data_IF_853034773327
#
_entry.id   IF_853034773327
#
_cell.length_a   1.000
_cell.length_b   1.000
_cell.length_c   1.000
_cell.angle_alpha   90.00
_cell.angle_beta   90.00
_cell.angle_gamma   90.00
#
_symmetry.space_group_name_H-M   'P 1'
#
loop_
_entity.id
_entity.type
_entity.pdbx_description
1 polymer ?
#
# COMPACT_ATOMS: atom_id res chain seq x y z
N UNK A 1 32.47 -33.79 34.01
CA UNK A 1 31.78 -33.31 32.95
C UNK A 1 30.54 -33.56 31.65
N UNK A 2 31.22 -35.17 31.80
CA UNK A 2 30.29 -35.47 30.52
C UNK A 2 28.51 -35.15 30.61
N UNK A 3 27.96 -35.38 31.63
CA UNK A 3 26.10 -34.62 30.65
C UNK A 3 25.77 -33.14 30.93
N UNK A 4 26.98 -32.11 31.56
CA UNK A 4 26.68 -30.53 31.27
C UNK A 4 27.01 -30.94 29.55
N UNK A 5 27.86 -31.47 29.30
CA UNK A 5 28.08 -31.47 27.93
C UNK A 5 27.23 -31.80 26.67
N UNK A 6 26.52 -32.80 27.48
CA UNK A 6 25.24 -33.45 26.88
C UNK A 6 24.31 -33.02 26.71
N UNK A 7 23.94 -32.26 28.36
CA UNK A 7 23.08 -30.91 28.26
C UNK A 7 23.15 -29.64 27.74
N UNK A 8 24.50 -28.82 27.11
CA UNK A 8 25.15 -28.20 26.88
C UNK A 8 24.30 -28.22 24.84
N UNK A 9 24.33 -29.74 24.51
CA UNK A 9 24.15 -29.86 22.89
C UNK A 9 22.42 -30.04 23.07
N UNK A 10 21.83 -30.49 23.96
CA UNK A 10 20.52 -30.60 23.83
C UNK A 10 20.00 -29.22 23.81
N UNK A 11 20.52 -28.39 24.53
CA UNK A 11 20.26 -26.86 24.52
C UNK A 11 20.01 -26.36 22.88
N UNK A 12 21.52 -25.99 22.80
CA UNK A 12 21.74 -25.78 21.23
C UNK A 12 20.72 -26.95 19.97
N UNK A 13 20.72 -28.05 19.64
CA UNK A 13 19.74 -28.36 19.06
C UNK A 13 18.61 -27.93 19.78
N UNK A 14 17.51 -27.70 20.63
CA UNK A 14 16.77 -26.80 20.46
C UNK A 14 16.65 -25.38 19.93
N UNK A 15 17.67 -24.79 20.25
CA UNK A 15 17.66 -23.10 19.85
C UNK A 15 18.23 -23.32 18.21
N UNK A 16 18.39 -24.40 17.46
CA UNK A 16 18.90 -24.31 15.76
C UNK A 16 17.43 -25.12 15.15
N UNK A 17 17.06 -25.96 16.15
CA UNK A 17 16.25 -27.01 15.55
C UNK A 17 16.32 -27.98 14.69
N UNK A 18 18.03 -28.21 14.49
CA UNK A 18 18.64 -29.55 14.12
C UNK A 18 19.89 -30.40 14.87
N UNK A 19 19.35 -31.86 14.41
CA UNK A 19 20.03 -32.78 15.03
C UNK A 19 21.44 -33.19 14.50
N UNK A 20 22.27 -33.13 14.76
CA UNK A 20 23.76 -33.10 14.72
C UNK A 20 23.97 -34.81 14.78
N UNK A 21 24.88 -34.74 13.20
CA UNK A 21 25.20 -36.06 13.35
C UNK A 21 26.07 -36.81 14.04
N UNK A 22 26.46 -38.18 14.93
CA UNK A 22 27.38 -38.61 15.63
C UNK A 22 28.94 -38.67 14.33
N UNK A 23 29.82 -38.46 15.26
CA UNK A 23 31.12 -38.69 14.57
C UNK A 23 31.55 -40.16 15.16
N UNK A 24 32.24 -40.91 13.77
CA UNK A 24 32.90 -41.76 13.42
C UNK A 24 31.59 -43.03 13.37
N UNK A 25 30.65 -42.56 12.91
CA UNK A 25 29.13 -43.75 12.38
C UNK A 25 29.20 -44.18 11.38
N UNK A 26 30.50 -44.78 10.97
CA UNK A 26 30.20 -45.62 9.52
C UNK A 26 29.27 -46.56 9.23
N UNK A 27 29.34 -47.40 10.18
CA UNK A 27 29.01 -48.49 10.32
C UNK A 27 28.28 -48.51 11.71
N UNK A 28 26.93 -49.37 11.59
CA UNK A 28 26.37 -49.42 12.91
C UNK A 28 27.00 -50.84 13.83
N UNK A 29 27.19 -50.77 15.10
CA UNK A 29 27.16 -51.85 16.16
C UNK A 29 26.78 -53.34 15.53
N UNK A 30 27.23 -54.28 14.76
CA UNK A 30 26.50 -55.13 14.47
C UNK A 30 25.63 -56.30 15.56
N UNK A 31 25.96 -55.82 16.99
CA UNK A 31 25.31 -56.35 18.16
C UNK A 31 24.38 -55.82 18.68
N UNK A 32 23.97 -54.63 18.19
CA UNK A 32 22.72 -53.89 17.94
C UNK A 32 21.67 -54.00 17.06
N UNK A 33 21.18 -54.35 17.73
CA UNK A 33 18.82 -54.91 16.75
C UNK A 33 18.30 -53.48 16.62
N UNK A 34 18.36 -52.83 15.79
CA UNK A 34 17.07 -51.92 15.77
C UNK A 34 15.60 -52.34 15.89
N UNK A 35 15.00 -53.36 15.02
CA UNK A 35 13.91 -53.74 14.85
C UNK A 35 12.85 -53.45 16.11
N UNK A 36 11.88 -52.64 15.58
CA UNK A 36 11.20 -52.30 16.96
C UNK A 36 11.43 -51.37 17.85
N UNK A 37 12.92 -50.45 17.55
CA UNK A 37 13.21 -49.31 18.24
C UNK A 37 12.55 -47.92 17.82
N UNK A 38 11.92 -47.32 18.41
CA UNK A 38 11.40 -46.44 17.68
C UNK A 38 12.38 -45.04 17.67
N UNK A 39 13.68 -45.04 17.01
CA UNK A 39 14.48 -44.37 16.84
C UNK A 39 15.27 -44.14 15.68
N UNK A 40 16.00 -43.34 14.49
CA UNK A 40 17.31 -43.50 14.01
C UNK A 40 18.67 -42.93 14.64
N UNK A 41 19.78 -43.75 14.44
CA UNK A 41 20.98 -43.28 14.63
C UNK A 41 21.42 -42.17 13.78
N UNK A 42 21.72 -41.00 14.07
CA UNK A 42 21.77 -40.14 12.79
C UNK A 42 23.24 -39.92 12.54
N UNK A 43 23.73 -40.31 11.54
CA UNK A 43 24.65 -40.29 10.87
C UNK A 43 25.18 -39.28 10.01
N UNK A 44 24.14 -37.96 9.63
CA UNK A 44 24.17 -36.54 9.23
C UNK A 44 23.45 -35.55 9.74
N UNK A 45 23.44 -34.29 9.69
CA UNK A 45 22.18 -33.55 9.74
C UNK A 45 21.11 -33.62 9.75
N UNK A 46 20.39 -33.16 10.41
CA UNK A 46 18.79 -33.63 10.42
C UNK A 46 17.69 -32.46 10.88
N UNK A 47 17.08 -31.61 9.96
CA UNK A 47 16.56 -30.99 10.35
C UNK A 47 15.19 -31.10 11.57
N UNK A 48 14.68 -30.82 12.49
CA UNK A 48 13.54 -30.84 13.01
C UNK A 48 12.00 -30.17 12.48
N UNK A 49 11.30 -30.69 11.75
CA UNK A 49 10.00 -30.51 11.44
C UNK A 49 8.73 -29.31 12.24
N UNK A 50 9.00 -29.40 13.40
CA UNK A 50 8.59 -28.27 14.09
C UNK A 50 9.54 -26.99 14.74
N UNK A 51 8.55 -25.74 15.17
CA UNK A 51 9.21 -24.99 15.51
C UNK A 51 9.64 -25.11 16.70
N UNK A 52 9.52 -26.03 18.01
CA UNK A 52 9.60 -26.92 18.89
C UNK A 52 10.25 -27.89 19.10
N UNK A 53 11.55 -28.27 19.88
CA UNK A 53 11.51 -29.60 19.61
C UNK A 53 11.85 -30.26 21.43
N UNK A 54 11.71 -31.34 21.45
CA UNK A 54 12.50 -31.96 22.85
C UNK A 54 13.89 -32.66 22.59
N UNK A 55 14.90 -32.85 23.39
CA UNK A 55 15.93 -32.92 23.54
C UNK A 55 15.96 -33.72 25.05
N UNK A 56 16.58 -34.81 24.44
CA UNK A 56 17.04 -35.53 26.21
C UNK A 56 18.50 -35.73 25.96
N UNK A 57 19.39 -35.86 27.72
CA UNK A 57 20.38 -36.85 28.00
C UNK A 57 20.34 -37.37 28.87
N UNK A 58 21.08 -38.54 28.50
CA UNK A 58 21.39 -39.65 29.45
C UNK A 58 22.33 -40.05 30.17
N UNK A 59 22.74 -39.68 31.31
CA UNK A 59 24.25 -40.07 31.21
C UNK A 59 24.13 -41.22 32.65
N UNK A 60 24.73 -42.60 32.36
CA UNK A 60 25.13 -43.75 33.06
C UNK A 60 26.18 -43.26 34.18
N UNK A 61 26.28 -43.24 35.36
CA UNK A 61 27.80 -43.09 36.00
C UNK A 61 28.37 -44.88 36.65
N UNK A 62 29.42 -44.99 36.65
CA UNK A 62 30.08 -46.08 37.00
C UNK A 62 29.30 -46.45 38.12
N UNK A 63 29.41 -45.67 39.09
CA UNK A 63 28.99 -46.05 40.50
C UNK A 63 27.29 -46.62 40.81
N UNK A 64 26.80 -46.62 39.55
CA UNK A 64 25.15 -47.08 39.59
C UNK A 64 23.89 -46.36 39.31
N UNK A 65 24.40 -44.96 39.55
CA UNK A 65 23.44 -43.39 39.63
C UNK A 65 23.53 -42.98 38.42
N UNK A 66 21.80 -43.11 37.67
CA UNK A 66 21.89 -42.33 36.34
C UNK A 66 21.00 -41.46 36.66
N UNK A 67 21.55 -40.29 35.26
CA UNK A 67 20.49 -39.34 35.53
C UNK A 67 19.78 -38.83 33.86
N UNK A 68 18.69 -38.25 33.85
CA UNK A 68 18.21 -37.95 32.60
C UNK A 68 17.65 -36.74 32.87
N UNK A 69 17.81 -36.00 31.82
CA UNK A 69 16.96 -34.76 31.72
C UNK A 69 16.51 -34.28 30.17
N UNK A 70 15.31 -33.24 29.93
CA UNK A 70 14.58 -33.31 28.63
C UNK A 70 14.24 -31.76 28.69
N UNK A 71 15.25 -31.49 27.54
CA UNK A 71 15.29 -29.74 27.42
C UNK A 71 13.67 -29.49 26.22
N UNK A 72 13.56 -29.04 26.68
CA UNK A 72 12.22 -28.13 25.94
C UNK A 72 12.48 -26.69 24.99
N UNK A 73 12.39 -26.28 23.89
CA UNK A 73 12.70 -25.27 23.32
C UNK A 73 12.37 -24.87 21.85
N UNK A 74 12.23 -23.55 21.54
CA UNK A 74 11.56 -23.21 20.23
C UNK A 74 12.91 -22.93 19.47
N UNK A 75 12.90 -23.19 18.53
CA UNK A 75 13.92 -22.55 17.37
C UNK A 75 13.97 -21.31 17.20
N UNK A 76 15.02 -20.41 17.86
CA UNK A 76 15.43 -19.11 17.78
C UNK A 76 16.81 -18.76 16.71
N UNK A 77 17.32 -19.61 16.67
CA UNK A 77 18.76 -19.07 15.40
C UNK A 77 18.45 -19.42 13.91
N UNK A 78 17.27 -20.23 13.70
CA UNK A 78 17.18 -20.51 12.05
C UNK A 78 15.92 -19.66 11.66
N UNK A 79 16.35 -19.12 10.27
CA UNK A 79 15.26 -18.60 9.64
C UNK A 79 13.94 -19.16 9.74
N UNK A 80 13.82 -20.72 9.70
CA UNK A 80 13.10 -21.43 9.87
C UNK A 80 11.70 -21.69 11.21
N UNK A 81 12.16 -21.18 12.00
CA UNK A 81 11.48 -20.66 13.35
C UNK A 81 10.85 -18.85 13.36
N UNK A 82 11.39 -18.44 12.30
CA UNK A 82 10.50 -16.82 12.48
C UNK A 82 8.78 -17.21 12.22
N UNK A 83 8.22 -18.41 12.08
CA UNK A 83 7.15 -18.35 11.21
C UNK A 83 5.93 -18.12 12.21
N UNK A 84 6.13 -16.67 12.84
CA UNK A 84 4.90 -15.37 13.24
C UNK A 84 5.86 -14.54 13.06
N UNK A 85 4.91 -13.50 12.23
CA UNK A 85 5.31 -12.08 12.16
C UNK A 85 7.15 -12.01 11.61
N UNK A 86 6.99 -12.51 10.37
CA UNK A 86 7.87 -11.43 9.35
C UNK A 86 6.69 -10.47 8.67
N UNK A 87 6.86 -9.47 9.40
CA UNK A 87 5.43 -8.40 8.58
C UNK A 87 6.28 -8.51 7.48
N UNK A 88 5.69 -8.74 6.38
CA UNK A 88 5.57 -8.67 5.11
C UNK A 88 6.28 -7.14 4.52
N UNK A 89 5.35 -6.45 5.09
CA UNK A 89 5.89 -5.19 4.61
C UNK A 89 6.88 -4.47 5.47
N UNK A 90 7.26 -4.65 6.80
CA UNK A 90 8.73 -4.17 7.09
C UNK A 90 10.03 -5.69 6.38
N UNK A 91 9.74 -6.75 5.77
CA UNK A 91 10.60 -7.28 4.89
C UNK A 91 10.89 -6.08 4.07
N UNK A 92 9.93 -5.93 2.89
CA UNK A 92 10.20 -5.63 1.93
C UNK A 92 10.56 -4.25 1.77
N UNK A 93 10.19 -3.33 3.13
CA UNK A 93 11.12 -1.84 2.82
C UNK A 93 12.30 -1.97 3.59
N UNK A 94 12.63 -3.32 4.34
CA UNK A 94 13.93 -3.13 4.56
C UNK A 94 14.81 -3.44 3.67
N UNK A 95 14.34 -4.30 2.80
CA UNK A 95 14.59 -4.42 1.23
C UNK A 95 14.88 -3.14 0.15
N UNK A 96 13.91 -2.80 0.59
CA UNK A 96 14.00 -1.55 -0.37
C UNK A 96 14.77 -0.15 0.05
N UNK A 97 14.92 0.06 1.15
CA UNK A 97 15.63 0.83 1.84
C UNK A 97 17.33 0.34 1.75
N UNK A 98 18.22 -1.13 1.72
CA UNK A 98 19.28 -1.10 1.05
C UNK A 98 19.02 -1.63 -0.33
N UNK A 99 18.61 -1.46 -0.94
CA UNK A 99 18.93 -1.87 -1.93
C UNK A 99 19.86 -0.94 -3.17
N UNK A 100 20.65 -1.52 -3.45
CA UNK A 100 21.82 -0.74 -4.46
C UNK A 100 21.09 0.68 -5.01
N UNK A 101 22.06 1.50 -5.36
CA UNK A 101 21.55 2.97 -6.42
C UNK A 101 21.22 2.09 -7.77
N UNK A 102 20.22 2.86 -8.13
CA UNK A 102 19.15 1.91 -9.68
C UNK A 102 20.59 2.24 -10.48
N UNK A 103 20.45 1.33 -11.21
CA UNK A 103 21.08 0.90 -12.37
C UNK A 103 20.98 2.55 -13.30
N UNK A 104 21.32 2.98 -13.83
CA UNK A 104 21.11 4.29 -14.80
C UNK A 104 21.39 3.27 -16.21
N UNK A 105 20.02 2.81 -16.74
CA UNK A 105 20.63 2.08 -18.30
C UNK A 105 21.12 3.15 -19.55
N UNK A 106 22.07 3.13 -19.65
CA UNK A 106 22.42 4.15 -20.56
C UNK A 106 21.97 3.58 -22.17
N UNK A 107 20.59 4.26 -22.55
CA UNK A 107 20.14 3.93 -23.54
C UNK A 107 20.62 5.12 -24.71
N UNK A 108 21.81 5.22 -24.97
CA UNK A 108 22.07 5.92 -26.35
C UNK A 108 23.21 6.89 -26.16
N UNK A 109 23.77 8.09 -26.82
CA UNK A 109 24.65 9.21 -26.40
C UNK A 109 23.93 10.18 -25.57
N UNK A 110 22.54 10.54 -25.93
CA UNK A 110 21.64 11.71 -25.13
C UNK A 110 21.28 11.08 -23.87
N UNK A 111 21.66 12.09 -22.60
CA UNK A 111 21.22 11.94 -21.19
C UNK A 111 19.47 11.45 -21.75
N UNK A 112 19.04 12.57 -22.01
CA UNK A 112 17.21 12.79 -21.79
C UNK A 112 17.13 11.16 -22.47
N UNK A 113 17.41 10.32 -23.34
CA UNK A 113 16.95 8.74 -23.27
C UNK A 113 16.85 8.13 -22.46
N UNK A 114 17.97 8.64 -21.43
CA UNK A 114 18.11 7.12 -20.55
C UNK A 114 17.40 7.05 -19.74
N UNK A 115 16.89 5.46 -19.52
CA UNK A 115 15.55 5.03 -18.74
C UNK A 115 16.38 4.51 -17.43
N UNK A 116 15.04 5.84 -16.34
CA UNK A 116 15.63 5.83 -14.90
C UNK A 116 14.72 4.78 -14.70
N UNK A 117 14.68 3.27 -13.87
CA UNK A 117 13.53 2.49 -13.77
C UNK A 117 13.66 3.15 -11.90
N UNK A 118 12.64 3.97 -11.48
CA UNK A 118 12.46 4.58 -10.60
C UNK A 118 11.58 5.98 -10.15
N UNK A 119 10.84 5.67 -8.92
CA UNK A 119 10.77 7.04 -8.77
C UNK A 119 11.23 8.37 -8.88
N UNK A 120 11.19 9.24 -9.35
CA UNK A 120 11.89 10.21 -9.91
C UNK A 120 11.93 11.17 -8.61
N UNK A 121 13.04 12.03 -8.53
CA UNK A 121 13.22 13.11 -7.19
C UNK A 121 11.99 13.91 -7.27
N UNK A 122 11.23 14.13 -8.63
CA UNK A 122 9.92 14.65 -9.04
C UNK A 122 9.02 14.12 -7.83
N UNK A 123 8.64 13.07 -7.40
CA UNK A 123 7.58 12.53 -7.11
C UNK A 123 6.45 12.62 -6.25
N UNK A 124 5.63 13.02 -6.22
CA UNK A 124 4.42 14.01 -6.19
C UNK A 124 3.22 13.14 -4.81
N UNK A 125 2.86 13.99 -3.58
CA UNK A 125 2.12 12.86 -2.83
C UNK A 125 1.13 12.80 -4.08
N UNK A 126 0.67 11.09 -3.75
CA UNK A 126 -0.27 10.40 -4.46
C UNK A 126 0.29 9.68 -5.38
N UNK A 127 1.34 9.92 -6.04
CA UNK A 127 1.59 9.11 -7.25
C UNK A 127 2.01 7.60 -6.83
N UNK A 128 1.20 6.56 -7.29
CA UNK A 128 1.33 5.52 -7.35
C UNK A 128 2.25 4.41 -8.32
N UNK A 129 2.87 3.49 -7.78
CA UNK A 129 3.99 2.42 -8.47
C UNK A 129 3.96 1.33 -8.23
N UNK A 130 3.94 0.65 -9.36
CA UNK A 130 4.12 -0.74 -9.51
C UNK A 130 5.37 -1.36 -9.66
N UNK A 131 5.74 -1.79 -8.84
CA UNK A 131 6.89 -3.01 -8.45
C UNK A 131 7.29 -4.24 -8.65
N UNK A 132 7.88 -4.64 -9.32
CA UNK A 132 7.90 -5.88 -9.69
C UNK A 132 9.63 -6.48 -9.32
N UNK A 133 9.37 -7.57 -8.37
CA UNK A 133 10.53 -7.93 -8.43
C UNK A 133 11.35 -9.36 -8.92
N UNK A 134 12.05 -9.38 -9.87
CA UNK A 134 12.02 -10.56 -10.59
C UNK A 134 13.32 -11.52 -9.54
N UNK A 135 13.27 -12.68 -10.52
CA UNK A 135 13.85 -14.22 -9.46
C UNK A 135 15.28 -13.80 -8.74
N UNK A 136 16.11 -13.00 -9.61
CA UNK A 136 17.63 -12.77 -9.16
C UNK A 136 17.61 -11.23 -8.37
N UNK A 137 16.43 -10.92 -7.92
CA UNK A 137 16.18 -9.67 -7.02
C UNK A 137 16.54 -8.55 -7.88
N UNK A 138 16.28 -8.06 -8.91
CA UNK A 138 16.18 -6.70 -9.48
C UNK A 138 14.79 -5.81 -9.58
N UNK A 139 14.79 -5.11 -9.07
CA UNK A 139 13.54 -4.39 -9.07
C UNK A 139 13.49 -3.39 -9.72
N UNK A 140 12.23 -3.79 -10.79
CA UNK A 140 11.68 -2.37 -11.86
C UNK A 140 10.35 -1.67 -11.03
N UNK A 141 10.49 -0.73 -11.49
CA UNK A 141 9.67 0.64 -10.88
C UNK A 141 8.97 0.90 -12.41
N UNK A 142 7.22 0.68 -12.49
CA UNK A 142 6.62 1.16 -13.18
C UNK A 142 5.57 2.31 -12.92
N UNK A 143 5.77 3.43 -13.22
CA UNK A 143 4.31 4.86 -13.05
C UNK A 143 3.28 4.18 -13.46
N UNK A 144 2.56 4.07 -12.30
CA UNK A 144 0.91 3.82 -12.66
C UNK A 144 0.76 4.86 -12.94
N UNK A 145 0.10 5.18 -13.98
CA UNK A 145 -0.95 6.20 -14.79
C UNK A 145 -1.96 6.24 -13.96
N UNK A 146 -2.22 7.53 -13.67
CA UNK A 146 -3.27 7.90 -12.53
C UNK A 146 -4.42 7.82 -13.48
N UNK A 147 -5.32 6.66 -13.15
CA UNK A 147 -6.59 6.71 -13.61
C UNK A 147 -7.61 7.76 -13.56
N UNK A 148 -7.90 8.76 -14.18
CA UNK A 148 -8.22 9.81 -14.02
C UNK A 148 -9.87 9.65 -14.00
N UNK A 149 -10.92 10.08 -12.94
CA UNK A 149 -12.43 9.38 -13.27
C UNK A 149 -12.53 10.13 -14.50
N UNK A 150 -13.52 9.43 -15.05
CA UNK A 150 -14.35 10.36 -16.43
C UNK A 150 -14.99 11.50 -15.61
N UNK A 151 -14.82 12.44 -15.85
CA UNK A 151 -15.14 13.86 -15.46
C UNK A 151 -17.15 14.46 -16.05
N UNK A 152 -16.83 13.16 -17.17
CA UNK A 152 -18.38 13.60 -18.02
C UNK A 152 -17.84 14.47 -19.15
N UNK A 153 -18.22 14.70 -19.77
CA UNK A 153 -18.82 15.34 -21.26
C UNK A 153 -19.38 16.67 -20.91
N UNK A 154 -20.58 16.63 -20.56
CA UNK A 154 -21.43 17.47 -20.42
C UNK A 154 -21.06 18.27 -18.70
N UNK A 155 -21.33 19.43 -18.49
CA UNK A 155 -21.69 20.00 -16.70
C UNK A 155 -23.41 20.76 -17.22
N UNK A 156 -23.94 20.74 -15.89
CA UNK A 156 -24.75 21.80 -15.95
C UNK A 156 -24.90 22.06 -14.94
N UNK A 157 -25.34 23.51 -14.52
CA UNK A 157 -25.65 24.04 -13.03
C UNK A 157 -27.54 23.71 -12.66
N UNK A 158 -26.86 23.09 -11.15
CA UNK A 158 -28.19 23.11 -10.54
C UNK A 158 -28.16 24.16 -9.28
N UNK A 159 -29.49 24.67 -8.77
CA UNK A 159 -29.51 25.56 -7.79
C UNK A 159 -30.90 26.14 -7.14
N UNK A 160 -30.74 26.74 -6.38
CA UNK A 160 -32.34 27.49 -5.82
C UNK A 160 -32.61 28.68 -7.26
N UNK A 161 -31.82 28.85 -7.87
CA UNK A 161 -32.22 29.95 -9.26
C UNK A 161 -33.12 29.36 -10.12
N UNK A 162 -32.68 28.14 -10.35
CA UNK A 162 -33.77 27.12 -11.82
C UNK A 162 -34.26 26.23 -10.76
N UNK A 163 -34.84 25.93 -9.65
CA UNK A 163 -35.44 25.23 -8.76
C UNK A 163 -34.81 23.95 -8.99
N UNK A 164 -33.84 23.81 -8.83
CA UNK A 164 -32.54 22.37 -9.02
C UNK A 164 -33.01 22.13 -9.85
N UNK A 165 -33.23 22.43 -11.46
CA UNK A 165 -32.97 21.51 -12.86
C UNK A 165 -32.11 22.37 -13.37
N UNK A 166 -31.56 21.53 -14.48
CA UNK A 166 -30.16 21.66 -15.33
C UNK A 166 -30.20 22.72 -16.36
N UNK A 167 -29.24 23.58 -16.17
CA UNK A 167 -28.91 24.74 -17.24
C UNK A 167 -27.74 24.51 -17.31
N UNK A 168 -27.19 24.44 -19.00
CA UNK A 168 -26.12 23.64 -19.60
C UNK A 168 -25.52 24.71 -19.99
N UNK A 169 -23.80 24.53 -18.93
CA UNK A 169 -22.63 25.38 -18.96
C UNK A 169 -22.14 25.23 -20.46
N UNK A 170 -21.83 26.45 -20.88
CA UNK A 170 -20.96 26.78 -22.01
C UNK A 170 -19.62 26.24 -22.04
N UNK A 171 -19.09 25.25 -23.00
CA UNK A 171 -17.34 25.26 -22.64
C UNK A 171 -17.09 26.26 -23.40
N UNK A 172 -15.61 26.72 -23.09
CA UNK A 172 -14.94 28.01 -23.55
C UNK A 172 -14.43 27.37 -24.79
N UNK A 173 -13.93 28.41 -25.89
CA UNK A 173 -13.62 28.21 -26.99
C UNK A 173 -11.99 27.82 -27.11
N UNK A 174 -11.29 28.97 -26.09
CA UNK A 174 -10.03 29.01 -25.72
C UNK A 174 -9.32 28.17 -25.20
N UNK A 175 -9.57 27.55 -24.05
CA UNK A 175 -9.69 26.91 -23.02
C UNK A 175 -10.05 25.28 -22.84
N UNK A 176 -9.84 24.37 -23.22
CA UNK A 176 -9.94 22.82 -22.88
C UNK A 176 -10.62 22.36 -21.78
N UNK A 177 -12.02 22.26 -21.50
CA UNK A 177 -11.53 22.00 -19.97
C UNK A 177 -12.69 23.47 -19.36
N UNK A 178 -12.38 24.34 -19.82
CA UNK A 178 -13.58 25.23 -18.99
C UNK A 178 -14.56 25.76 -19.33
N UNK A 179 -15.50 25.33 -18.59
CA UNK A 179 -16.90 25.66 -18.61
C UNK A 179 -17.98 26.93 -18.06
N UNK A 180 -18.61 27.49 -18.72
CA UNK A 180 -18.79 28.93 -18.62
C UNK A 180 -20.51 29.11 -18.05
N UNK A 181 -21.32 29.65 -16.87
CA UNK A 181 -22.89 29.70 -17.36
C UNK A 181 -23.22 31.09 -16.15
N UNK A 182 -24.55 31.29 -16.49
CA UNK A 182 -24.67 32.52 -15.63
C UNK A 182 -25.36 32.50 -14.86
N UNK A 183 -25.63 32.51 -13.58
CA UNK A 183 -26.57 32.79 -12.48
C UNK A 183 -27.11 34.31 -12.28
N UNK A 184 -28.35 34.39 -12.05
CA UNK A 184 -29.04 35.36 -12.01
C UNK A 184 -29.78 35.40 -10.25
N UNK A 185 -29.53 36.81 -9.22
CA UNK A 185 -29.67 36.40 -8.22
C UNK A 185 -31.33 36.83 -7.96
N UNK A 186 -31.69 36.46 -7.43
CA UNK A 186 -33.06 36.43 -7.18
C UNK A 186 -33.13 37.42 -5.40
N UNK A 187 -34.64 37.75 -5.26
CA UNK A 187 -35.07 38.74 -4.35
C UNK A 187 -34.13 37.95 -2.73
N UNK A 188 -34.17 37.19 -2.92
CA UNK A 188 -33.69 36.44 -1.43
C UNK A 188 -31.84 36.71 -1.32
N UNK A 189 -31.51 37.14 -1.68
CA UNK A 189 -30.06 37.77 -2.15
C UNK A 189 -29.15 36.87 -2.03
N UNK A 190 -28.91 35.82 -1.99
CA UNK A 190 -28.13 34.68 -1.81
C UNK A 190 -28.51 33.55 -2.45
N UNK A 191 -28.09 33.34 -3.49
CA UNK A 191 -28.45 31.49 -4.25
C UNK A 191 -27.14 30.14 -3.74
N UNK A 192 -27.78 29.39 -3.98
CA UNK A 192 -26.92 28.45 -3.63
C UNK A 192 -26.99 27.28 -4.96
N UNK A 193 -25.69 26.96 -5.52
CA UNK A 193 -25.84 26.12 -6.48
C UNK A 193 -25.07 25.00 -6.40
N UNK A 194 -25.05 24.10 -7.13
CA UNK A 194 -23.79 22.68 -7.55
C UNK A 194 -23.98 23.05 -8.89
N UNK A 195 -22.43 22.04 -9.84
CA UNK A 195 -22.85 21.70 -10.91
C UNK A 195 -22.74 19.89 -11.08
N UNK A 196 -22.76 19.41 -11.66
CA UNK A 196 -23.48 18.01 -12.03
C UNK A 196 -22.79 17.47 -13.57
N UNK A 197 -22.41 16.69 -14.27
CA UNK A 197 -21.78 16.21 -14.90
C UNK A 197 -23.26 15.24 -15.26
N UNK A 198 -23.40 14.79 -16.65
CA UNK A 198 -24.03 14.15 -17.82
C UNK A 198 -25.61 13.70 -17.34
N UNK A 199 -26.25 14.88 -16.46
CA UNK A 199 -27.71 14.72 -15.83
C UNK A 199 -27.65 13.63 -14.94
N UNK A 200 -26.00 12.88 -14.30
CA UNK A 200 -26.36 11.90 -13.59
C UNK A 200 -26.15 12.91 -12.24
N UNK A 201 -26.79 12.01 -10.96
CA UNK A 201 -27.20 12.33 -10.02
C UNK A 201 -25.63 11.77 -8.91
N UNK A 202 -25.21 10.83 -9.51
CA UNK A 202 -24.11 10.28 -9.10
C UNK A 202 -22.78 10.79 -9.01
N UNK A 203 -23.01 11.60 -10.42
CA UNK A 203 -22.00 12.89 -11.02
C UNK A 203 -21.74 14.45 -10.43
N UNK A 204 -22.28 14.30 -8.90
CA UNK A 204 -22.47 15.78 -8.82
C UNK A 204 -20.78 16.28 -7.99
N UNK A 205 -20.64 17.32 -8.23
CA UNK A 205 -19.73 18.01 -8.04
C UNK A 205 -19.79 18.79 -7.01
N UNK A 206 -19.25 19.54 -6.01
CA UNK A 206 -19.33 19.69 -4.56
C UNK A 206 -18.61 20.71 -3.82
N UNK A 207 -18.39 21.72 -2.99
CA UNK A 207 -17.53 22.11 -2.81
C UNK A 207 -17.06 21.23 -1.62
N UNK A 208 -15.72 21.47 -1.60
CA UNK A 208 -14.53 20.98 0.26
C UNK A 208 -15.47 21.44 1.21
N UNK A 209 -15.97 22.36 1.51
CA UNK A 209 -16.85 22.65 2.44
C UNK A 209 -17.79 22.83 2.30
N UNK A 210 -19.03 22.39 3.35
CA UNK A 210 -20.71 22.73 3.10
C UNK A 210 -20.85 24.40 3.10
N UNK A 211 -21.79 25.14 2.22
CA UNK A 211 -22.00 25.97 2.29
C UNK A 211 -21.05 26.96 1.84
N UNK A 212 -20.32 26.66 0.91
CA UNK A 212 -19.12 27.60 0.78
C UNK A 212 -19.44 28.92 0.42
N UNK A 213 -19.01 29.90 0.42
CA UNK A 213 -19.06 31.24 -0.12
C UNK A 213 -17.45 31.85 -0.54
N UNK A 214 -16.10 31.29 -0.47
CA UNK A 214 -15.46 31.35 -0.94
C UNK A 214 -15.13 30.85 -2.59
N UNK A 215 -14.58 31.79 -3.39
CA UNK A 215 -14.53 31.53 -4.83
C UNK A 215 -12.93 30.63 -5.31
N UNK A 216 -12.37 30.18 -3.88
CA UNK A 216 -11.39 29.47 -4.63
C UNK A 216 -11.55 28.37 -3.56
N UNK A 217 -12.94 27.38 -3.07
CA UNK A 217 -13.21 26.30 -2.26
C UNK A 217 -12.20 25.39 -3.58
N UNK A 218 -11.71 24.05 -2.71
CA UNK A 218 -11.71 23.08 -3.62
C UNK A 218 -12.32 22.49 -4.03
N UNK A 219 -12.65 21.84 -5.00
CA UNK A 219 -14.18 21.28 -5.62
C UNK A 219 -13.45 19.87 -5.83
N UNK A 220 -14.88 18.75 -5.15
CA UNK A 220 -15.19 17.43 -4.66
C UNK A 220 -15.93 17.16 -5.59
N UNK A 221 -15.90 15.56 -6.13
CA UNK A 221 -16.74 15.11 -6.86
C UNK A 221 -15.68 14.29 -7.58
N UNK A 222 -16.54 13.43 -9.10
CA UNK A 222 -17.86 13.29 -9.04
C UNK A 222 -17.85 12.15 -7.98
N UNK A 223 -19.40 12.29 -7.24
CA UNK A 223 -20.04 11.20 -6.31
C UNK A 223 -21.31 11.72 -5.96
N UNK A 224 -22.47 10.71 -5.54
CA UNK A 224 -24.00 11.66 -5.23
C UNK A 224 -23.50 12.17 -3.86
N UNK A 225 -23.98 13.31 -4.29
CA UNK A 225 -24.04 13.94 -2.92
C UNK A 225 -25.37 14.83 -2.14
N UNK A 226 -25.50 15.07 -0.48
CA UNK A 226 -26.63 15.34 -0.38
C UNK A 226 -27.03 16.85 -0.73
N UNK A 227 -27.88 17.99 -0.96
CA UNK A 227 -28.22 19.12 -0.55
C UNK A 227 -27.47 19.99 0.06
N UNK A 228 -26.70 19.21 0.83
CA UNK A 228 -25.88 19.87 2.05
C UNK A 228 -24.79 20.61 1.59
N UNK A 229 -24.20 20.16 0.80
CA UNK A 229 -22.99 20.39 0.13
C UNK A 229 -22.93 21.30 -1.11
N UNK A 230 -23.43 22.69 -1.10
CA UNK A 230 -23.70 23.55 -1.75
C UNK A 230 -22.75 24.99 -1.67
N UNK A 231 -22.25 25.73 -3.02
CA UNK A 231 -21.98 26.93 -3.08
C UNK A 231 -22.83 27.92 -2.76
N UNK A 232 -22.24 29.23 -1.79
CA UNK A 232 -23.10 30.35 -2.07
C UNK A 232 -22.85 31.78 -2.32
N UNK A 233 -23.63 31.91 -3.44
CA UNK A 233 -23.19 33.12 -4.17
C UNK A 233 -24.17 34.06 -3.19
N UNK A 234 -23.57 35.26 -2.85
CA UNK A 234 -24.17 36.32 -2.45
C UNK A 234 -24.00 37.97 -3.03
N UNK A 235 -25.42 38.42 -3.15
CA UNK A 235 -25.36 39.67 -3.90
C UNK A 235 -26.59 40.45 -4.03
N UNK A 236 -27.18 41.69 -4.74
CA UNK A 236 -28.35 42.13 -4.75
C UNK A 236 -29.39 41.92 -5.76
N UNK A 237 -30.55 42.07 -5.45
CA UNK A 237 -31.50 41.17 -6.85
C UNK A 237 -31.22 41.56 -7.76
N UNK A 238 -31.21 41.45 -8.73
CA UNK A 238 -30.94 41.28 -9.81
C UNK A 238 -29.46 41.20 -10.82
N UNK A 239 -28.56 41.07 -9.32
CA UNK A 239 -26.89 40.99 -10.20
C UNK A 239 -27.15 39.62 -10.96
N UNK A 240 -26.17 39.69 -11.70
CA UNK A 240 -25.76 38.34 -12.72
C UNK A 240 -24.27 38.40 -12.04
N UNK A 241 -24.08 36.87 -12.20
CA UNK A 241 -22.55 36.07 -12.02
C UNK A 241 -22.42 34.65 -12.83
N UNK A 242 -21.44 35.33 -13.26
CA UNK A 242 -20.81 34.50 -14.41
C UNK A 242 -20.17 33.37 -13.47
N UNK A 243 -20.47 31.92 -13.64
CA UNK A 243 -19.86 31.02 -13.01
C UNK A 243 -18.70 30.47 -13.77
N UNK A 244 -17.34 30.24 -13.70
CA UNK A 244 -16.38 29.50 -14.31
C UNK A 244 -16.19 28.09 -13.62
N UNK A 245 -16.50 27.01 -14.29
CA UNK A 245 -16.05 25.95 -13.79
C UNK A 245 -14.65 25.35 -14.64
N UNK A 246 -13.69 24.72 -14.28
CA UNK A 246 -12.42 24.57 -15.00
C UNK A 246 -12.57 23.00 -14.30
N UNK A 247 -12.31 22.00 -15.40
CA UNK A 247 -12.32 20.43 -14.97
C UNK A 247 -10.94 19.97 -16.24
N UNK A 248 -9.80 19.90 -15.57
CA UNK A 248 -8.43 19.38 -16.35
C UNK A 248 -8.45 18.35 -16.81
N UNK A 249 -8.28 17.15 -17.88
CA UNK A 249 -7.82 15.71 -17.65
C UNK A 249 -6.91 15.13 -16.89
N UNK A 250 -5.97 15.90 -15.95
CA UNK A 250 -5.40 16.08 -14.95
C UNK A 250 -6.00 15.56 -13.57
N UNK A 251 -7.10 15.97 -13.79
CA UNK A 251 -8.03 15.85 -12.39
C UNK A 251 -7.91 16.59 -11.65
N UNK A 252 -7.72 18.14 -11.97
CA UNK A 252 -7.68 19.33 -11.31
C UNK A 252 -8.94 20.10 -11.86
N UNK A 253 -9.26 20.01 -10.65
CA UNK A 253 -10.95 21.09 -10.75
C UNK A 253 -11.38 22.54 -9.87
N UNK A 254 -11.60 23.30 -10.59
CA UNK A 254 -12.07 24.47 -9.81
C UNK A 254 -12.92 25.30 -10.16
N UNK A 255 -13.85 25.37 -9.47
CA UNK A 255 -14.86 26.71 -9.40
C UNK A 255 -14.75 27.90 -9.38
N UNK A 256 -14.90 28.94 -10.18
CA UNK A 256 -15.07 30.56 -9.61
C UNK A 256 -16.33 31.15 -10.00
N UNK A 257 -16.42 32.67 -9.44
CA UNK A 257 -17.97 33.27 -9.86
C UNK A 257 -17.70 34.64 -9.90
N UNK A 258 -17.38 35.41 -11.13
CA UNK A 258 -17.23 36.80 -11.11
C UNK A 258 -18.95 37.47 -11.61
N UNK A 259 -19.02 38.61 -10.70
CA UNK A 259 -20.18 39.56 -11.04
C UNK A 259 -20.19 40.01 -12.43
N UNK A 260 -21.13 39.94 -13.18
CA UNK A 260 -21.33 40.69 -14.20
C UNK A 260 -21.46 42.13 -14.48
N UNK A 261 -20.58 43.35 -14.62
CA UNK A 261 -20.96 44.81 -14.44
C UNK A 261 -22.35 45.09 -15.41
#
# INVERSE_FOLDING_TARGET
>A
SAGVSGLTKCVLLCMYGEATPNCHLNCLNPHLDMDGFPGIIMSEGCTFKGEASYNGVLSFGFGGTNACALCWGRNVMTTRALGGSKDMYGTVMDKILHAPAQEVTITGDDWEEWEMGGPEKDSKPGDQWEIEIDEDGVVEYTKKEKEVPALGETFFLTGSFNEWTYDTLDPDEALTGLYSGIIEIGDNGAEEFQIQADQDPSMTFYPDTPKCTMKSAGVKGPEFTSRDNVWIIKGESGDRFRVEFFASESGTMSVTWIKES
#
